data_IF_950563726526
#
_entry.id   IF_950563726526
#
_cell.length_a   1.000
_cell.length_b   1.000
_cell.length_c   1.000
_cell.angle_alpha   90.00
_cell.angle_beta   90.00
_cell.angle_gamma   90.00
#
_symmetry.space_group_name_H-M   'P 1'
#
loop_
_entity.id
_entity.type
_entity.pdbx_description
1 polymer ?
#
# COMPACT_ATOMS: atom_id res chain seq x y z
N UNK A 1 -7.21 1.98 0.14
CA UNK A 1 -7.48 2.61 1.67
C UNK A 1 -6.41 2.14 2.60
N UNK A 2 -6.27 2.92 3.24
CA UNK A 2 -5.57 2.40 4.56
C UNK A 2 -6.19 2.00 5.59
N UNK A 3 -5.37 0.92 6.49
CA UNK A 3 -6.42 0.19 7.66
C UNK A 3 -7.37 1.34 8.42
N UNK A 4 -6.86 2.00 8.75
CA UNK A 4 -7.24 2.68 9.79
C UNK A 4 -8.77 3.73 9.04
N UNK A 5 -8.55 4.40 8.04
CA UNK A 5 -9.69 4.80 7.12
C UNK A 5 -10.82 3.53 6.93
N UNK A 6 -10.10 2.24 6.96
CA UNK A 6 -11.64 1.28 6.40
C UNK A 6 -11.83 1.30 8.01
N UNK A 7 -11.19 0.92 9.26
CA UNK A 7 -11.73 1.01 10.60
C UNK A 7 -12.67 2.11 10.91
N UNK A 8 -12.91 3.21 10.15
CA UNK A 8 -13.59 4.58 10.48
C UNK A 8 -12.90 5.32 11.76
N UNK A 9 -11.31 4.81 11.99
CA UNK A 9 -10.72 5.15 13.51
C UNK A 9 -10.40 6.84 12.89
N UNK A 10 -10.51 7.69 11.79
CA UNK A 10 -10.10 8.74 11.28
C UNK A 10 -9.13 8.94 10.19
N UNK A 11 -9.14 9.44 9.81
CA UNK A 11 -8.14 10.11 8.56
C UNK A 11 -6.83 11.32 8.74
N UNK A 12 -5.72 10.82 8.94
CA UNK A 12 -5.00 11.59 9.00
C UNK A 12 -3.76 11.55 7.80
N UNK A 13 -2.87 12.61 7.16
CA UNK A 13 -1.62 12.89 6.44
C UNK A 13 -1.15 11.68 6.04
N UNK A 14 -0.74 10.31 6.92
CA UNK A 14 -0.60 9.28 6.59
C UNK A 14 -1.26 8.58 5.98
N UNK A 15 -2.33 8.20 5.82
CA UNK A 15 -3.24 7.56 4.96
C UNK A 15 -3.02 7.49 3.39
N UNK A 16 -2.77 9.15 3.22
CA UNK A 16 -2.33 8.91 1.61
C UNK A 16 -0.86 8.02 1.30
N UNK A 17 -0.34 8.36 2.24
CA UNK A 17 1.11 7.47 2.23
C UNK A 17 1.14 5.82 1.81
N UNK A 18 -0.02 4.99 2.47
CA UNK A 18 -0.40 4.10 2.03
C UNK A 18 -0.88 4.02 0.37
N UNK A 19 -2.02 4.62 0.40
CA UNK A 19 -2.25 5.23 -0.89
C UNK A 19 -0.83 4.70 -2.14
N UNK A 20 -0.29 5.88 -1.79
CA UNK A 20 1.26 6.01 -3.02
C UNK A 20 1.98 4.65 -2.62
N UNK A 21 1.85 3.94 -1.33
CA UNK A 21 2.52 2.34 -1.72
C UNK A 21 1.86 1.85 -2.66
N UNK A 22 0.63 1.52 -2.55
CA UNK A 22 -0.78 0.71 -3.56
C UNK A 22 -0.25 1.20 -4.60
N UNK A 23 -0.20 2.47 -5.35
CA UNK A 23 -0.18 2.79 -6.11
C UNK A 23 0.93 3.04 -6.97
N UNK A 24 1.97 2.43 -6.16
CA UNK A 24 3.56 2.04 -6.07
C UNK A 24 3.84 0.84 -6.88
N UNK A 25 3.11 0.25 -5.96
CA UNK A 25 2.45 -1.40 -6.40
C UNK A 25 2.09 -1.57 -8.04
N UNK A 26 1.14 -0.85 -8.03
CA UNK A 26 0.31 -0.62 -8.74
C UNK A 26 0.65 -0.07 -10.41
N UNK A 27 2.12 0.25 -10.37
CA UNK A 27 2.71 0.90 -11.70
C UNK A 27 3.60 0.03 -11.89
N UNK A 28 3.73 -0.57 -10.67
CA UNK A 28 5.07 -1.07 -10.82
C UNK A 28 4.74 -2.99 -11.81
N UNK A 29 3.05 -3.34 -11.23
CA UNK A 29 2.73 -4.66 -11.60
C UNK A 29 1.48 -4.28 -12.47
N UNK A 30 1.33 -3.26 -12.90
CA UNK A 30 0.23 -2.71 -14.29
C UNK A 30 -1.44 -3.00 -13.52
N UNK A 31 -1.17 -3.69 -12.12
CA UNK A 31 -2.52 -3.95 -12.14
C UNK A 31 -2.27 -3.73 -10.50
N UNK A 32 -3.89 -3.26 -9.78
CA UNK A 32 -3.49 -3.10 -7.88
C UNK A 32 -3.22 -4.31 -7.23
N UNK A 33 -2.57 -4.65 -6.36
CA UNK A 33 -2.75 -5.96 -5.82
C UNK A 33 -3.93 -6.36 -5.35
N UNK A 34 -4.27 -7.90 -5.71
CA UNK A 34 -5.75 -8.28 -5.27
C UNK A 34 -6.21 -8.18 -6.77
N UNK A 35 -5.72 -8.26 -7.43
CA UNK A 35 -6.71 -7.92 -9.18
C UNK A 35 -7.28 -9.54 -9.89
N UNK A 36 -6.42 -10.32 -9.32
CA UNK A 36 -6.59 -11.70 -10.18
C UNK A 36 -7.72 -12.66 -9.54
N UNK A 37 -8.89 -12.19 -9.14
CA UNK A 37 -9.92 -13.03 -8.28
C UNK A 37 -10.81 -12.58 -9.72
N UNK A 38 -11.40 -13.47 -10.21
CA UNK A 38 -12.54 -13.52 -11.18
C UNK A 38 -13.95 -12.51 -11.43
N UNK A 39 -13.84 -11.63 -12.26
CA UNK A 39 -15.12 -11.35 -12.37
C UNK A 39 -16.98 -11.13 -12.14
N UNK A 40 -17.18 -9.69 -12.13
CA UNK A 40 -18.25 -9.63 -12.02
C UNK A 40 -18.40 -9.03 -10.08
N UNK A 41 -18.84 -7.57 -9.61
CA UNK A 41 -19.46 -7.15 -7.96
C UNK A 41 -18.07 -6.62 -7.89
N UNK A 42 -17.76 -5.03 -7.96
CA UNK A 42 -17.40 -4.31 -7.78
C UNK A 42 -17.59 -4.34 -6.03
N UNK A 43 -18.53 -4.37 -5.54
CA UNK A 43 -18.63 -4.95 -4.04
C UNK A 43 -17.85 -5.99 -3.54
N UNK A 44 -17.66 -6.77 -4.30
CA UNK A 44 -17.41 -8.14 -3.83
C UNK A 44 -16.06 -8.00 -3.35
N UNK A 45 -15.33 -7.42 -4.20
CA UNK A 45 -13.63 -7.24 -4.45
C UNK A 45 -13.82 -5.77 -2.93
N UNK A 46 -14.67 -4.84 -2.94
CA UNK A 46 -15.02 -4.02 -1.81
C UNK A 46 -14.84 -4.68 -0.29
N UNK A 47 -15.85 -5.56 -0.28
CA UNK A 47 -16.22 -6.20 1.07
C UNK A 47 -15.03 -7.14 1.33
N UNK A 48 -14.16 -7.58 0.38
CA UNK A 48 -13.65 -8.70 0.57
C UNK A 48 -11.31 -7.75 0.93
N UNK A 49 -11.78 -6.56 0.01
CA UNK A 49 -10.55 -5.82 0.62
C UNK A 49 -10.93 -5.08 1.73
N UNK A 50 -12.08 -4.98 2.44
CA UNK A 50 -12.30 -4.46 3.63
C UNK A 50 -11.87 -5.70 4.91
N UNK A 51 -12.29 -6.50 4.73
CA UNK A 51 -11.70 -7.72 5.33
C UNK A 51 -10.65 -8.01 5.41
N UNK A 52 -10.04 -8.17 4.49
CA UNK A 52 -8.00 -7.95 4.11
C UNK A 52 -7.30 -7.27 4.19
N UNK A 53 -7.68 -5.65 4.26
CA UNK A 53 -6.59 -4.52 4.64
C UNK A 53 -5.73 -4.97 6.01
N UNK A 54 -7.05 -4.69 7.20
CA UNK A 54 -7.05 -4.83 8.60
C UNK A 54 -6.04 -6.06 9.00
N UNK A 55 -6.62 -7.62 8.23
CA UNK A 55 -6.32 -8.65 8.91
C UNK A 55 -4.86 -9.02 8.14
N UNK A 56 -4.69 -9.08 7.09
CA UNK A 56 -3.62 -9.63 6.52
C UNK A 56 -2.37 -8.81 6.24
N UNK A 57 -1.12 -9.53 6.19
CA UNK A 57 0.02 -8.78 6.36
C UNK A 57 -0.11 -7.70 5.21
N UNK A 58 0.70 -6.47 5.05
CA UNK A 58 1.08 -5.48 4.22
C UNK A 58 0.90 -6.32 2.99
N UNK A 59 0.51 -5.85 1.76
CA UNK A 59 1.12 -6.27 0.40
C UNK A 59 2.32 -6.34 -0.11
N UNK A 60 3.16 -7.33 -0.76
CA UNK A 60 4.29 -6.67 -0.80
C UNK A 60 4.45 -7.35 -2.56
N UNK A 61 5.30 -6.61 -3.13
CA UNK A 61 5.42 -7.17 -4.42
C UNK A 61 5.22 -8.96 -4.73
N UNK A 62 4.82 -9.40 -6.12
CA UNK A 62 4.43 -10.63 -6.77
C UNK A 62 5.68 -11.31 -6.72
N UNK A 63 6.75 -10.18 -7.56
CA UNK A 63 8.57 -10.80 -8.16
C UNK A 63 9.22 -9.53 -7.01
N UNK A 64 9.57 -10.36 -6.16
CA UNK A 64 10.05 -9.35 -5.58
C UNK A 64 12.03 -9.09 -5.99
N UNK A 65 12.56 -9.99 -6.95
CA UNK A 65 13.30 -10.20 -7.07
C UNK A 65 13.90 -9.38 -8.31
N UNK A 66 12.38 -8.99 -9.03
CA UNK A 66 12.49 -7.94 -10.50
C UNK A 66 12.50 -6.38 -10.00
N UNK A 67 13.01 -5.59 -8.67
CA UNK A 67 12.60 -4.52 -8.08
C UNK A 67 13.91 -4.23 -7.21
N UNK A 68 14.68 -3.12 -6.99
CA UNK A 68 15.44 -2.65 -6.27
C UNK A 68 15.35 -3.09 -4.70
N UNK A 69 16.42 -3.20 -4.33
CA UNK A 69 16.24 -2.97 -2.83
C UNK A 69 15.81 -1.67 -2.30
N UNK A 70 16.25 -1.06 -2.70
CA UNK A 70 15.80 0.81 -2.42
C UNK A 70 14.06 1.31 -2.77
N UNK A 71 13.44 0.40 -3.65
CA UNK A 71 12.04 0.40 -4.31
C UNK A 71 11.07 -0.58 -3.27
N UNK A 72 11.48 -1.48 -2.91
CA UNK A 72 11.07 -2.67 -2.00
C UNK A 72 11.28 -2.01 -0.80
N UNK A 73 12.30 -1.43 -0.09
CA UNK A 73 12.42 -0.60 1.28
C UNK A 73 11.16 0.63 1.11
N UNK A 74 11.29 0.90 0.35
CA UNK A 74 9.91 2.45 -0.05
C UNK A 74 9.23 2.10 0.65
N UNK A 75 8.54 0.93 -1.00
CA UNK A 75 7.25 0.29 -0.53
C UNK A 75 6.99 -0.09 0.84
N UNK A 76 7.74 -0.83 1.61
CA UNK A 76 7.51 -1.10 3.24
C UNK A 76 7.36 -0.43 4.21
N UNK A 77 8.40 1.11 4.00
CA UNK A 77 7.86 2.14 4.61
C UNK A 77 6.55 2.95 4.68
N UNK A 78 5.95 2.83 3.22
CA UNK A 78 4.77 3.62 3.39
C UNK A 78 3.42 2.23 3.25
N UNK A 79 3.65 1.12 3.42
CA UNK A 79 2.48 0.51 4.01
C UNK A 79 3.07 -0.28 5.56
N UNK A 80 3.01 0.39 6.04
CA UNK A 80 2.60 0.43 7.19
C UNK A 80 1.64 0.34 8.07
N UNK A 81 0.90 -1.12 8.51
CA UNK A 81 -0.34 -0.64 8.92
C UNK A 81 -1.06 0.14 10.08
N UNK A 82 0.29 0.39 11.13
CA UNK A 82 0.19 1.30 12.43
C UNK A 82 0.48 2.84 11.50
N UNK A 83 -0.51 3.64 11.68
CA UNK A 83 -0.42 4.75 11.02
C UNK A 83 0.94 5.48 11.93
N UNK A 84 0.60 5.56 13.23
CA UNK A 84 1.67 6.00 14.25
C UNK A 84 3.35 5.45 13.72
N UNK A 85 3.66 4.47 12.81
CA UNK A 85 4.32 4.13 12.71
C UNK A 85 4.89 4.17 11.07
N UNK A 86 3.76 4.72 10.37
CA UNK A 86 4.06 5.06 9.36
C UNK A 86 4.84 5.95 8.75
N UNK A 87 5.64 6.33 7.65
CA UNK A 87 6.66 6.96 7.04
C UNK A 87 6.33 8.45 6.32
N UNK A 88 6.61 9.52 6.90
CA UNK A 88 5.99 10.58 6.64
C UNK A 88 6.26 11.11 4.81
N UNK A 89 5.58 11.81 3.96
CA UNK A 89 6.27 12.23 2.68
C UNK A 89 7.85 12.53 3.04
N UNK A 90 7.70 13.93 3.85
CA UNK A 90 9.22 14.31 4.09
C UNK A 90 10.31 13.24 4.67
N UNK A 91 10.28 11.91 5.21
CA UNK A 91 10.69 11.07 5.53
C UNK A 91 10.81 10.46 4.11
N UNK A 92 10.26 10.42 3.31
CA UNK A 92 10.26 9.85 1.99
C UNK A 92 10.71 10.29 1.23
N UNK A 93 10.84 10.84 1.00
CA UNK A 93 11.42 12.15 0.10
C UNK A 93 13.22 12.29 0.12
N UNK A 94 13.81 11.68 1.18
CA UNK A 94 14.71 11.36 1.74
C UNK A 94 15.39 10.07 1.53
N UNK A 95 14.42 9.44 1.12
CA UNK A 95 14.53 7.60 0.95
C UNK A 95 15.15 8.00 -0.08
N UNK A 96 16.41 6.88 -1.15
CA UNK A 96 17.32 6.96 -1.85
C UNK A 96 17.20 6.64 -3.20
N UNK A 97 15.21 6.40 -3.11
CA UNK A 97 14.46 6.34 -5.05
C UNK A 97 14.07 8.02 -5.18
N UNK A 98 14.13 8.88 -4.25
CA UNK A 98 12.96 9.89 -4.61
C UNK A 98 13.98 11.10 -4.45
N UNK A 99 15.08 10.97 -3.66
CA UNK A 99 16.97 11.87 -4.31
C UNK A 99 16.87 11.63 -5.45
N UNK A 100 16.29 12.89 -6.00
CA UNK A 100 16.81 13.60 -7.32
C UNK A 100 18.49 14.15 -7.20
#
# INVERSE_FOLDING_TARGET
>A
MAPEVIQEIGYNCVADIWSLGITAIEMAEGKPPYNHMFVNEFLHFLLQAIFMIPTNPPPTFRNPNLWSSAFQDFVKQCLVKNPENRATATKLLQSCIMSI
#
